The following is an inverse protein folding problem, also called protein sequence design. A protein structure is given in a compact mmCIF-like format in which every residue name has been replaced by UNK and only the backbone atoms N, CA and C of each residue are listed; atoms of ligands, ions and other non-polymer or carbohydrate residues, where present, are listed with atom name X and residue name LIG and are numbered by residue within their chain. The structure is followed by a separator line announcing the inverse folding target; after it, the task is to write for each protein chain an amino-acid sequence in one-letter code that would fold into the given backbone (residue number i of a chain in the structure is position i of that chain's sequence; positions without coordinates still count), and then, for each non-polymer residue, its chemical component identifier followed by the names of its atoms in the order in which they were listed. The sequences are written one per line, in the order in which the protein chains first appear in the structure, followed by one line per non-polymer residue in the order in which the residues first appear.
data_IF_863679043307
#
_entry.id   IF_863679043307
#
_cell.length_a   1.000
_cell.length_b   1.000
_cell.length_c   1.000
_cell.angle_alpha   90.00
_cell.angle_beta   90.00
_cell.angle_gamma   90.00
#
_symmetry.space_group_name_H-M   'P 1'
#
loop_
_entity.id
_entity.type
_entity.pdbx_description
1 polymer ?
#
# COMPACT_ATOMS: atom_id res chain seq x y z
N UNK A 1 14.14 18.05 -47.38
CA UNK A 1 14.65 17.93 -46.15
C UNK A 1 13.77 18.81 -45.39
N UNK A 2 12.49 18.81 -44.87
CA UNK A 2 12.21 19.38 -44.00
C UNK A 2 13.11 19.99 -42.38
N UNK A 3 13.20 20.39 -41.56
CA UNK A 3 13.90 21.04 -40.78
C UNK A 3 13.97 20.39 -39.28
N UNK A 4 14.17 19.51 -38.74
CA UNK A 4 13.57 18.97 -37.20
C UNK A 4 12.39 19.77 -36.24
N UNK A 5 11.50 19.24 -36.02
CA UNK A 5 10.74 20.23 -35.46
C UNK A 5 11.06 20.26 -33.79
N UNK A 6 11.41 22.04 -33.82
CA UNK A 6 12.49 22.13 -32.74
C UNK A 6 11.27 22.11 -31.22
N UNK A 7 11.22 21.70 -30.05
CA UNK A 7 10.55 21.73 -29.37
C UNK A 7 10.92 22.77 -28.72
N UNK A 8 9.74 24.04 -28.41
CA UNK A 8 9.69 25.48 -27.99
C UNK A 8 9.95 25.33 -26.55
N UNK A 9 10.48 26.54 -25.65
CA UNK A 9 10.31 26.28 -24.67
C UNK A 9 8.84 26.44 -23.43
N UNK A 10 8.00 26.48 -24.22
CA UNK A 10 6.64 26.88 -23.53
C UNK A 10 5.93 25.00 -22.91
N UNK A 11 6.66 24.07 -23.82
CA UNK A 11 5.88 22.84 -23.17
C UNK A 11 6.78 22.22 -22.34
N UNK A 12 8.02 22.71 -21.42
CA UNK A 12 8.84 22.54 -20.52
C UNK A 12 8.07 23.46 -18.99
N UNK A 13 7.10 24.46 -19.97
CA UNK A 13 6.92 25.49 -18.57
C UNK A 13 5.12 24.76 -18.37
N UNK A 14 4.56 24.17 -19.44
CA UNK A 14 3.20 23.92 -19.41
C UNK A 14 3.29 22.15 -18.22
N UNK A 15 4.06 21.76 -18.75
CA UNK A 15 4.40 20.28 -18.10
C UNK A 15 4.63 20.53 -16.88
N UNK A 16 5.36 21.67 -16.15
CA UNK A 16 5.82 21.87 -15.12
C UNK A 16 4.61 22.53 -14.10
N UNK A 17 3.81 23.10 -15.27
CA UNK A 17 2.56 23.76 -14.45
C UNK A 17 1.10 22.49 -14.26
N UNK A 18 1.84 21.36 -14.74
CA UNK A 18 0.74 20.15 -14.57
C UNK A 18 0.77 19.51 -13.94
N UNK A 19 2.23 19.31 -13.76
CA UNK A 19 2.87 18.10 -12.68
C UNK A 19 2.42 19.05 -11.14
N UNK A 20 2.67 20.02 -11.39
CA UNK A 20 2.67 20.77 -9.94
C UNK A 20 1.46 20.73 -9.51
N UNK A 21 0.42 20.99 -10.30
CA UNK A 21 -1.40 21.14 -9.95
C UNK A 21 -1.62 19.46 -9.47
N UNK A 22 -1.37 18.54 -9.59
CA UNK A 22 -1.25 17.18 -10.04
C UNK A 22 -0.78 16.78 -8.28
N UNK A 23 0.45 17.55 -7.75
CA UNK A 23 1.15 17.72 -6.67
C UNK A 23 0.24 17.74 -5.79
N UNK A 24 -0.20 18.94 -5.84
CA UNK A 24 -0.88 19.79 -4.96
C UNK A 24 -2.47 19.06 -4.73
N UNK A 25 -2.80 18.56 -5.93
CA UNK A 25 -4.13 17.70 -5.55
C UNK A 25 -4.12 16.54 -4.86
N UNK A 26 -2.75 15.63 -4.93
CA UNK A 26 -2.43 14.93 -4.32
C UNK A 26 -2.12 15.03 -3.01
N UNK A 27 -1.30 16.20 -2.84
CA UNK A 27 -0.91 16.11 -1.14
C UNK A 27 -2.42 16.77 -0.37
N UNK A 28 -3.15 17.50 -0.93
CA UNK A 28 -4.30 17.66 -0.30
C UNK A 28 -5.49 17.23 0.09
N UNK A 29 -5.40 15.92 -1.12
CA UNK A 29 -5.86 14.55 -0.60
C UNK A 29 -5.38 13.65 0.02
N UNK A 30 -3.87 13.86 0.56
CA UNK A 30 -3.38 13.11 1.84
C UNK A 30 -3.41 13.86 3.21
N UNK A 31 -3.69 15.17 2.84
CA UNK A 31 -4.03 16.17 4.56
C UNK A 31 -5.10 15.75 4.46
N UNK A 32 -6.57 15.48 4.00
CA UNK A 32 -7.49 15.75 4.23
C UNK A 32 -7.98 13.92 4.82
N UNK A 33 -6.94 12.96 4.10
CA UNK A 33 -6.96 11.76 4.63
C UNK A 33 -6.45 12.08 6.16
N UNK A 34 -5.47 12.87 6.30
CA UNK A 34 -4.43 12.53 7.73
C UNK A 34 -5.58 13.83 8.68
N UNK A 35 -6.20 14.42 8.34
CA UNK A 35 -7.12 14.99 9.14
C UNK A 35 -8.35 14.69 9.55
N UNK A 36 -8.75 13.42 8.66
CA UNK A 36 -9.93 12.85 8.87
C UNK A 36 -9.35 10.92 9.82
N UNK A 37 -8.45 11.49 10.53
CA UNK A 37 -7.87 9.97 11.14
C UNK A 37 -8.61 10.21 12.88
N UNK A 38 -9.08 9.35 13.44
CA UNK A 38 -9.57 9.27 14.74
C UNK A 38 -8.35 9.53 15.88
N UNK A 39 -8.54 9.68 16.89
CA UNK A 39 -7.36 9.73 17.94
C UNK A 39 -7.15 8.43 18.20
N UNK A 40 -8.02 7.23 18.09
CA UNK A 40 -7.77 6.10 18.19
C UNK A 40 -7.01 5.28 17.29
N UNK A 41 -6.83 5.76 15.30
CA UNK A 41 -6.13 5.66 14.74
C UNK A 41 -4.29 5.99 15.07
N UNK A 42 -4.39 7.52 15.50
CA UNK A 42 -3.24 7.86 16.10
C UNK A 42 -2.23 7.47 17.17
N UNK A 43 -3.02 6.20 18.09
CA UNK A 43 -2.82 5.93 19.14
C UNK A 43 -1.97 4.62 18.47
N UNK A 44 -2.98 3.54 17.72
CA UNK A 44 -2.77 2.74 16.84
C UNK A 44 -1.49 2.88 16.31
N UNK A 45 -1.05 3.62 15.35
CA UNK A 45 0.05 4.32 14.98
C UNK A 45 1.51 4.38 15.30
N UNK A 46 1.37 4.90 16.64
CA UNK A 46 2.18 5.00 18.01
C UNK A 46 2.17 3.81 18.46
N UNK A 47 1.64 3.17 18.55
CA UNK A 47 1.99 1.71 19.50
C UNK A 47 2.65 0.41 18.52
N UNK A 48 1.83 0.47 17.19
CA UNK A 48 2.42 -0.30 15.85
C UNK A 48 3.96 0.00 16.36
N UNK A 49 4.42 1.61 15.52
CA UNK A 49 5.69 2.09 15.36
C UNK A 49 6.82 1.67 16.47
N UNK A 50 6.30 1.64 17.94
CA UNK A 50 6.84 1.50 19.54
C UNK A 50 7.12 -0.51 19.21
N UNK A 51 6.23 -1.33 18.98
CA UNK A 51 6.57 -2.78 19.08
C UNK A 51 7.01 -3.22 18.08
N UNK A 52 7.25 -2.46 16.51
CA UNK A 52 7.70 -3.41 15.76
C UNK A 52 8.76 -2.38 15.39
N UNK A 53 9.50 -1.78 16.56
CA UNK A 53 10.91 -1.65 16.63
C UNK A 53 11.76 -2.46 17.67
N UNK A 54 13.22 -2.41 16.89
CA UNK A 54 14.14 -3.11 17.87
C UNK A 54 14.03 -2.63 19.00
N UNK A 55 14.38 -1.75 19.77
CA UNK A 55 14.34 -0.72 20.99
C UNK A 55 13.38 -1.65 21.88
N UNK A 56 11.88 -1.74 21.34
CA UNK A 56 11.31 -2.63 22.81
C UNK A 56 11.39 -4.25 22.82
N UNK A 57 12.50 -4.55 21.95
CA UNK A 57 12.71 -6.24 22.05
C UNK A 57 13.86 -6.09 23.10
N UNK A 58 14.64 -5.12 23.14
CA UNK A 58 15.31 -4.90 24.05
C UNK A 58 15.12 -4.78 25.30
N UNK A 59 14.46 -3.53 25.39
CA UNK A 59 13.98 -3.12 26.45
C UNK A 59 12.95 -4.16 27.05
N UNK A 60 12.00 -5.04 26.33
CA UNK A 60 11.68 -5.92 27.19
C UNK A 60 12.76 -7.24 27.61
N UNK A 61 13.52 -7.88 26.76
CA UNK A 61 14.75 -8.90 27.54
C UNK A 61 15.13 -7.68 28.42
N UNK A 62 15.64 -6.90 28.57
CA UNK A 62 16.24 -6.58 29.70
C UNK A 62 15.34 -6.03 31.10
N UNK A 63 14.03 -5.95 30.91
CA UNK A 63 13.34 -5.91 31.65
C UNK A 63 12.56 -7.74 32.32
N UNK A 64 12.77 -8.47 31.83
CA UNK A 64 12.51 -9.96 31.71
C UNK A 64 13.65 -10.59 32.39
N UNK A 65 15.31 -10.08 31.98
CA UNK A 65 16.19 -10.58 32.98
C UNK A 65 16.87 -9.98 34.32
N UNK A 66 16.00 -8.78 33.91
CA UNK A 66 16.16 -7.48 35.64
C UNK A 66 15.15 -8.43 36.42
N UNK A 67 14.00 -9.21 36.23
CA UNK A 67 13.23 -9.86 36.64
C UNK A 67 13.48 -10.78 37.26
N UNK A 68 14.13 -11.71 37.09
CA UNK A 68 14.88 -13.11 36.99
C UNK A 68 15.98 -12.51 38.09
N UNK A 69 16.87 -11.79 37.68
CA UNK A 69 18.01 -10.81 39.11
C UNK A 69 17.49 -10.75 40.33
N UNK A 70 16.29 -10.51 40.64
CA UNK A 70 15.62 -9.72 41.42
C UNK A 70 15.47 -11.03 42.19
N UNK A 71 14.54 -12.22 41.19
CA UNK A 71 13.71 -12.94 41.85
C UNK A 71 14.29 -14.47 42.34
N UNK A 72 15.83 -14.47 41.71
CA UNK A 72 16.84 -15.33 41.58
C UNK A 72 17.74 -15.04 42.80
N UNK A 73 17.50 -13.85 43.86
CA UNK A 73 18.32 -13.76 44.74
C UNK A 73 19.54 -13.27 44.31
N UNK A 74 19.71 -12.86 43.70
CA UNK A 74 21.29 -12.47 42.83
C UNK A 74 21.15 -10.59 43.65
N UNK A 75 20.15 -9.97 43.57
CA UNK A 75 20.21 -8.75 44.38
C UNK A 75 20.14 -8.69 45.80
N UNK A 76 21.02 -8.08 46.19
CA UNK A 76 21.48 -8.28 48.17
C UNK A 76 19.92 -6.91 48.38
N UNK A 77 19.70 -7.44 49.71
CA UNK A 77 18.27 -7.26 50.14
C UNK A 77 17.20 -7.09 49.63
N UNK A 78 16.34 -7.34 48.42
CA UNK A 78 15.65 -8.23 47.91
C UNK A 78 14.84 -9.20 48.13
N UNK A 79 13.81 -9.40 49.06
CA UNK A 79 13.25 -10.46 48.90
C UNK A 79 12.16 -11.20 47.90
N UNK A 80 13.02 -12.15 47.04
CA UNK A 80 12.29 -13.08 45.87
C UNK A 80 10.12 -13.00 46.12
N UNK A 81 9.82 -11.66 45.49
CA UNK A 81 8.69 -11.56 45.32
C UNK A 81 7.68 -13.13 44.05
N UNK A 82 7.54 -13.31 43.43
CA UNK A 82 7.60 -14.18 42.57
C UNK A 82 8.74 -15.36 42.56
N UNK A 83 9.12 -16.17 43.26
CA UNK A 83 9.79 -17.62 43.29
C UNK A 83 9.47 -18.60 41.83
N UNK A 84 10.78 -19.02 41.61
CA UNK A 84 10.55 -20.23 40.41
C UNK A 84 9.57 -21.23 40.64
N UNK A 85 8.07 -21.53 40.22
CA UNK A 85 7.90 -21.13 38.73
C UNK A 85 8.27 -19.77 37.92
N UNK A 86 8.02 -18.77 38.54
CA UNK A 86 7.84 -17.50 38.15
C UNK A 86 6.00 -17.24 37.43
N UNK A 87 5.32 -17.33 38.11
CA UNK A 87 3.81 -17.52 38.26
C UNK A 87 3.29 -15.83 37.53
N UNK A 88 3.75 -15.17 38.51
CA UNK A 88 3.24 -13.22 37.82
C UNK A 88 3.43 -12.90 36.99
N UNK A 89 5.53 -12.95 36.68
CA UNK A 89 5.67 -12.91 35.06
C UNK A 89 5.44 -13.38 34.36
N UNK A 90 4.66 -14.94 34.19
CA UNK A 90 3.71 -15.91 33.36
C UNK A 90 2.52 -15.22 32.73
N UNK A 91 2.19 -14.79 33.80
CA UNK A 91 0.56 -13.90 33.33
C UNK A 91 0.74 -12.65 33.07
N UNK A 92 1.35 -12.05 33.64
CA UNK A 92 2.18 -10.78 33.00
C UNK A 92 2.07 -10.73 31.17
N UNK A 93 3.38 -11.46 31.35
CA UNK A 93 3.34 -12.00 30.15
C UNK A 93 2.44 -12.09 28.76
N UNK A 94 1.52 -13.18 29.28
CA UNK A 94 0.55 -13.42 28.58
C UNK A 94 -0.41 -12.43 28.27
N UNK A 95 -1.31 -11.60 29.49
CA UNK A 95 -2.14 -10.51 29.20
C UNK A 95 -1.23 -9.49 27.98
N UNK A 96 0.13 -9.39 28.07
CA UNK A 96 0.78 -8.35 27.31
C UNK A 96 0.91 -9.03 25.48
N UNK A 97 1.19 -10.66 26.02
CA UNK A 97 0.99 -11.16 24.05
C UNK A 97 -0.39 -11.03 23.92
N UNK A 98 -1.74 -11.12 24.04
CA UNK A 98 -2.85 -10.69 23.53
C UNK A 98 -3.12 -9.37 23.05
N UNK A 99 -2.52 -8.35 23.82
CA UNK A 99 -2.37 -6.85 23.76
C UNK A 99 -1.38 -6.48 22.58
N UNK A 100 -0.44 -7.11 22.52
CA UNK A 100 0.21 -7.32 21.44
C UNK A 100 -0.32 -7.83 20.05
N UNK A 101 -0.46 -9.03 19.91
CA UNK A 101 -1.23 -9.15 19.13
C UNK A 101 -2.60 -8.93 18.39
N UNK A 102 -3.17 -8.41 18.99
CA UNK A 102 -4.81 -7.30 19.42
C UNK A 102 -4.02 -5.85 17.95
N UNK A 103 -2.98 -5.47 18.45
CA UNK A 103 -2.62 -4.28 17.92
C UNK A 103 -1.88 -4.55 16.82
N UNK A 104 -0.96 -5.69 16.34
CA UNK A 104 -0.68 -6.32 15.08
C UNK A 104 -1.26 -6.59 14.06
N UNK A 105 -2.77 -7.33 14.86
CA UNK A 105 -3.90 -7.54 13.84
C UNK A 105 -4.66 -6.36 13.29
N UNK A 106 -4.72 -5.20 14.18
CA UNK A 106 -5.64 -4.16 13.69
C UNK A 106 -4.26 -3.74 12.73
N UNK A 107 -3.54 -3.37 12.87
CA UNK A 107 -2.29 -2.87 11.87
C UNK A 107 -2.51 -3.52 10.51
N UNK A 108 -2.03 -5.07 11.06
CA UNK A 108 -2.74 -6.06 9.59
C UNK A 108 -3.79 -5.60 9.12
N UNK A 109 -4.97 -5.44 9.59
CA UNK A 109 -5.97 -5.41 9.07
C UNK A 109 -6.17 -4.03 8.16
N UNK A 110 -5.69 -3.21 8.72
CA UNK A 110 -5.29 -1.92 8.15
C UNK A 110 -4.60 -1.44 6.99
N UNK A 111 -3.35 -2.30 7.30
CA UNK A 111 -2.56 -2.93 6.27
C UNK A 111 -3.05 -3.50 4.72
N UNK A 112 -3.90 -4.56 5.06
CA UNK A 112 -4.49 -4.95 3.92
C UNK A 112 -6.15 -4.28 3.24
N UNK A 113 -6.58 -3.59 4.01
CA UNK A 113 -7.55 -2.60 3.46
C UNK A 113 -7.00 -1.61 2.46
N UNK A 114 -5.37 -1.32 2.81
CA UNK A 114 -4.62 0.14 1.91
C UNK A 114 -4.60 -0.48 0.62
N UNK A 115 -3.71 -2.36 0.67
CA UNK A 115 -3.30 -3.02 -0.43
C UNK A 115 -4.88 -2.99 -1.29
N UNK A 116 -5.49 -3.97 -0.64
CA UNK A 116 -7.05 -3.85 -1.84
C UNK A 116 -7.09 -2.85 -2.29
N UNK A 117 -7.62 -1.33 -1.97
CA UNK A 117 -7.73 -0.48 -2.21
C UNK A 117 -6.34 -0.13 -3.27
N UNK A 118 -5.38 -0.33 -3.37
CA UNK A 118 -4.44 -0.04 -4.31
C UNK A 118 -4.76 -1.30 -5.40
N UNK A 119 -4.84 -2.43 -5.04
CA UNK A 119 -5.15 -2.82 -6.03
C UNK A 119 -6.25 -2.80 -6.72
N UNK A 120 -7.43 -1.97 -6.58
CA UNK A 120 -8.22 -2.30 -7.27
C UNK A 120 -7.84 -0.83 -7.97
N UNK A 121 -7.26 0.45 -7.83
CA UNK A 121 -7.16 1.13 -8.89
C UNK A 121 -6.31 0.93 -9.48
N UNK A 122 -5.23 0.14 -9.15
CA UNK A 122 -4.25 -0.81 -10.11
C UNK A 122 -4.71 -1.59 -11.18
N UNK A 123 -5.56 -2.25 -11.05
CA UNK A 123 -6.77 -2.74 -11.86
C UNK A 123 -7.66 -1.39 -12.89
N UNK A 124 -8.57 -1.07 -12.00
CA UNK A 124 -8.64 0.24 -13.21
C UNK A 124 -8.06 1.19 -13.54
N UNK A 125 -6.48 1.38 -13.51
CA UNK A 125 -5.61 2.14 -14.36
C UNK A 125 -5.30 0.85 -15.21
N UNK A 126 -5.14 -0.21 -15.51
CA UNK A 126 -4.58 -1.44 -16.27
C UNK A 126 -5.96 -1.20 -17.44
N UNK A 127 -6.88 -1.10 -17.06
CA UNK A 127 -8.21 -1.45 -17.90
C UNK A 127 -8.71 -0.02 -18.63
N UNK A 128 -8.19 1.24 -17.97
CA UNK A 128 -8.12 2.24 -18.80
C UNK A 128 -6.92 2.43 -19.97
N UNK A 129 -5.93 1.72 -19.25
CA UNK A 129 -4.83 1.82 -19.82
C UNK A 129 -5.23 1.17 -21.46
N UNK A 130 -5.42 -0.18 -21.17
CA UNK A 130 -5.89 -1.11 -22.70
C UNK A 130 -6.84 -0.62 -23.43
N UNK A 131 -7.62 -0.12 -22.53
CA UNK A 131 -8.75 0.68 -23.22
C UNK A 131 -8.43 1.66 -24.43
N UNK A 132 -7.55 2.45 -23.97
CA UNK A 132 -6.52 3.65 -24.54
C UNK A 132 -5.73 3.38 -25.54
N UNK A 133 -5.12 2.44 -25.11
CA UNK A 133 -3.88 1.07 -26.16
C UNK A 133 -4.86 0.96 -27.60
N UNK A 134 -5.92 0.24 -27.06
CA UNK A 134 -6.95 -0.58 -28.47
C UNK A 134 -7.47 0.77 -29.37
N UNK A 135 -7.90 2.08 -28.39
CA UNK A 135 -8.58 3.25 -29.42
C UNK A 135 -7.28 3.28 -30.58
N UNK A 136 -6.12 3.95 -29.41
CA UNK A 136 -5.21 4.48 -30.76
C UNK A 136 -4.54 2.97 -31.14
N UNK A 137 -4.39 2.30 -31.16
CA UNK A 137 -4.52 0.89 -32.14
C UNK A 137 -5.48 0.79 -33.37
N UNK A 138 -6.68 1.29 -33.05
CA UNK A 138 -7.68 1.71 -34.21
C UNK A 138 -7.38 2.50 -34.82
N UNK A 139 -7.28 4.11 -33.99
CA UNK A 139 -6.78 5.28 -34.53
C UNK A 139 -5.82 4.68 -35.45
N UNK A 140 -4.55 4.14 -35.60
CA UNK A 140 -3.16 4.29 -36.34
C UNK A 140 -3.15 3.31 -37.50
N UNK A 141 -4.75 2.11 -37.66
CA UNK A 141 -4.94 1.27 -38.22
C UNK A 141 -5.87 2.19 -39.39
N UNK A 142 -7.00 3.39 -38.90
CA UNK A 142 -7.87 4.12 -39.73
C UNK A 142 -6.63 4.97 -40.20
N UNK A 143 -5.78 5.36 -39.78
CA UNK A 143 -4.06 6.46 -40.55
C UNK A 143 -3.67 5.26 -41.62
N UNK A 144 -2.73 4.59 -41.35
CA UNK A 144 -2.13 3.37 -41.98
C UNK A 144 -3.07 3.13 -43.28
N UNK A 145 -5.04 2.50 -43.41
CA UNK A 145 -5.06 2.43 -44.66
C UNK A 145 -6.20 3.80 -45.55
N UNK A 146 -5.83 5.17 -44.92
CA UNK A 146 -5.80 5.91 -45.73
C UNK A 146 -4.53 6.78 -45.91
N UNK A 147 -3.11 5.56 -45.79
CA UNK A 147 -2.08 6.14 -46.22
C UNK A 147 -1.09 4.99 -47.56
N UNK A 148 -2.30 4.52 -47.66
CA UNK A 148 -2.39 2.64 -48.40
C UNK A 148 -1.06 2.28 -47.82
N UNK A 149 -0.66 2.39 -46.46
CA UNK A 149 0.37 1.23 -45.82
C UNK A 149 -0.32 -0.12 -45.34
N UNK A 150 0.43 -1.37 -46.29
CA UNK A 150 -0.46 -2.30 -45.72
C UNK A 150 0.51 -2.80 -44.09
N UNK A 151 -0.83 -2.97 -43.18
CA UNK A 151 -0.60 -3.37 -42.01
C UNK A 151 -0.92 -4.68 -41.82
N UNK A 152 -0.54 -5.62 -41.48
CA UNK A 152 -0.58 -7.07 -41.35
C UNK A 152 -2.20 -7.16 -40.69
N UNK A 153 -2.91 -7.84 -41.12
CA UNK A 153 -4.08 -7.67 -41.04
C UNK A 153 -4.31 -9.23 -39.78
N UNK A 154 -3.78 -9.99 -39.18
CA UNK A 154 -3.72 -11.17 -38.04
C UNK A 154 -3.24 -10.01 -36.91
N UNK A 155 -1.98 -9.48 -37.07
CA UNK A 155 -1.73 -8.67 -35.78
C UNK A 155 -2.57 -7.76 -35.49
N UNK A 156 -3.00 -7.11 -36.15
CA UNK A 156 -3.96 -6.26 -35.90
C UNK A 156 -5.52 -6.44 -35.10
N UNK A 157 -6.13 -7.48 -35.55
CA UNK A 157 -6.78 -8.70 -34.83
C UNK A 157 -6.85 -9.45 -33.80
N UNK A 158 -5.33 -9.62 -33.36
CA UNK A 158 -4.80 -10.10 -32.47
C UNK A 158 -4.55 -8.69 -30.68
N UNK A 159 -4.11 -7.98 -31.67
CA UNK A 159 -4.45 -6.80 -30.95
C UNK A 159 -5.98 -5.61 -30.63
N UNK A 160 -6.87 -6.22 -31.07
CA UNK A 160 -8.37 -5.58 -30.92
C UNK A 160 -8.92 -6.92 -30.05
N UNK A 161 -8.80 -7.91 -30.64
CA UNK A 161 -8.67 -8.94 -29.29
C UNK A 161 -8.60 -8.78 -27.82
N UNK A 162 -7.98 -8.49 -27.34
CA UNK A 162 -7.35 -8.15 -26.05
C UNK A 162 -8.37 -7.08 -24.81
N UNK A 163 -9.38 -8.24 -24.61
CA UNK A 163 -10.21 -7.46 -23.52
C UNK A 163 -11.47 -6.40 -23.61
N UNK A 164 -12.38 -6.70 -23.81
CA UNK A 164 -13.75 -5.55 -23.45
C UNK A 164 -13.62 -5.25 -21.86
N UNK A 165 -12.83 -4.39 -21.41
CA UNK A 165 -12.91 -3.85 -19.91
C UNK A 165 -14.38 -4.28 -19.03
N UNK A 166 -15.22 -3.87 -19.76
CA UNK A 166 -17.00 -4.21 -19.30
C UNK A 166 -17.19 -5.60 -18.94
N UNK A 167 -16.17 -6.62 -20.17
CA UNK A 167 -16.74 -7.84 -19.70
C UNK A 167 -15.64 -8.54 -18.07
N UNK A 168 -14.56 -7.87 -17.71
CA UNK A 168 -13.92 -8.59 -16.86
C UNK A 168 -14.44 -7.63 -15.55
N UNK A 169 -14.68 -6.40 -15.93
CA UNK A 169 -15.21 -5.98 -14.52
C UNK A 169 -16.70 -6.99 -13.99
N UNK A 170 -17.17 -7.17 -15.10
CA UNK A 170 -18.69 -7.73 -15.07
C UNK A 170 -18.40 -8.96 -14.52
N UNK A 171 -17.19 -9.78 -14.88
CA UNK A 171 -17.07 -11.15 -14.34
C UNK A 171 -16.42 -11.14 -12.94
N UNK A 172 -15.47 -9.89 -12.62
CA UNK A 172 -15.28 -9.18 -11.32
C UNK A 172 -16.59 -9.46 -10.49
N UNK A 173 -17.82 -8.74 -10.78
CA UNK A 173 -18.88 -8.30 -10.01
C UNK A 173 -19.83 -9.38 -10.11
N UNK A 174 -20.24 -10.63 -10.93
CA UNK A 174 -20.39 -11.78 -10.57
C UNK A 174 -19.27 -12.99 -9.47
N UNK A 175 -18.59 -12.71 -9.34
CA UNK A 175 -17.09 -13.36 -8.04
C UNK A 175 -17.91 -12.94 -6.49
N UNK A 176 -18.27 -11.91 -6.76
CA UNK A 176 -18.19 -10.97 -5.53
C UNK A 176 -19.57 -11.21 -5.06
N UNK A 177 -20.01 -11.66 -5.80
CA UNK A 177 -22.04 -12.03 -5.26
C UNK A 177 -22.11 -13.43 -4.78
N UNK A 178 -20.94 -14.35 -5.21
CA UNK A 178 -20.94 -16.14 -4.92
C UNK A 178 -20.19 -16.38 -3.33
#
# INVERSE_FOLDING_TARGET
MRPPPQVTHDSAHSLAGVVRRNLEVLKRKREEAARRRSLGDRVADAITRFCGSMTFVWLHAALTLAWFAINLGVVPGVRPFDPFPFVMLAMAASVEAIFLSTFVLISQNRMQRTADQRDELDLQIDLLAEHEITRLIAMVDAIGRKLEVAMPEEELEELEQDVAPEAVLDAMDARDRE
#
